data_IF_947729169307
#
_entry.id   IF_947729169307
#
_cell.length_a   1.000
_cell.length_b   1.000
_cell.length_c   1.000
_cell.angle_alpha   90.00
_cell.angle_beta   90.00
_cell.angle_gamma   90.00
#
_symmetry.space_group_name_H-M   'P 1'
#
loop_
_entity.id
_entity.type
_entity.pdbx_description
1 polymer ?
#
# COMPACT_ATOMS: atom_id res chain seq x y z
N UNK A 1 16.34 -22.10 -20.35
CA UNK A 1 15.33 -21.23 -20.35
C UNK A 1 13.79 -21.52 -20.11
N UNK A 2 13.02 -22.81 -19.97
CA UNK A 2 11.66 -22.87 -19.83
C UNK A 2 12.08 -23.56 -18.10
N UNK A 3 12.93 -23.07 -17.64
CA UNK A 3 13.00 -23.24 -15.74
C UNK A 3 13.04 -22.35 -15.29
N UNK A 4 14.37 -21.25 -15.89
CA UNK A 4 14.10 -19.96 -14.98
C UNK A 4 13.05 -18.97 -15.36
N UNK A 5 12.35 -19.27 -16.67
CA UNK A 5 10.74 -18.52 -16.72
C UNK A 5 10.02 -19.10 -15.68
N UNK A 6 9.75 -20.46 -15.16
CA UNK A 6 8.82 -20.89 -14.26
C UNK A 6 9.23 -20.44 -12.53
N UNK A 7 10.34 -20.63 -12.34
CA UNK A 7 11.03 -20.09 -10.94
C UNK A 7 10.48 -18.63 -10.71
N UNK A 8 10.63 -17.74 -11.96
CA UNK A 8 10.39 -16.55 -11.90
C UNK A 8 8.84 -15.95 -11.72
N UNK A 9 8.09 -17.03 -12.55
CA UNK A 9 6.58 -16.85 -12.65
C UNK A 9 6.10 -17.54 -11.03
N UNK A 10 6.66 -18.39 -10.52
CA UNK A 10 6.37 -18.76 -9.18
C UNK A 10 6.72 -18.21 -8.04
N UNK A 11 7.80 -17.70 -7.99
CA UNK A 11 8.13 -16.48 -7.15
C UNK A 11 6.95 -15.26 -7.26
N UNK A 12 6.71 -14.94 -8.14
CA UNK A 12 5.39 -13.67 -8.20
C UNK A 12 3.83 -13.67 -8.04
N UNK A 13 4.12 -14.76 -8.64
CA UNK A 13 2.64 -15.59 -7.87
C UNK A 13 2.96 -16.12 -5.81
N UNK A 14 3.55 -16.80 -6.04
CA UNK A 14 3.78 -17.06 -4.60
C UNK A 14 3.25 -15.70 -4.21
N UNK A 15 4.05 -14.82 -4.19
CA UNK A 15 3.79 -13.19 -3.36
C UNK A 15 2.47 -12.33 -3.68
N UNK A 16 1.61 -12.63 -5.06
CA UNK A 16 0.64 -12.56 -4.85
C UNK A 16 -0.13 -12.73 -4.69
N UNK A 17 -0.16 -13.90 -4.42
CA UNK A 17 -1.34 -14.97 -3.98
C UNK A 17 -1.46 -14.86 -2.09
N UNK A 18 -0.37 -14.94 -1.95
CA UNK A 18 -0.10 -14.15 -0.55
C UNK A 18 -0.63 -12.77 0.35
N UNK A 19 -0.50 -11.70 -0.92
CA UNK A 19 -1.02 -10.60 -0.81
C UNK A 19 -2.66 -10.63 -1.14
N UNK A 20 -2.89 -11.49 -1.91
CA UNK A 20 -4.27 -11.32 -2.19
C UNK A 20 -4.97 -11.93 -0.69
N UNK A 21 -4.30 -12.93 -0.60
CA UNK A 21 -5.34 -13.68 0.45
C UNK A 21 -5.09 -12.45 1.94
N UNK A 22 -3.82 -11.72 2.07
CA UNK A 22 -3.86 -10.58 3.37
C UNK A 22 -4.92 -9.51 3.07
N UNK A 23 -4.87 -9.18 1.24
CA UNK A 23 -5.93 -8.30 1.21
C UNK A 23 -7.49 -8.46 1.94
N UNK A 24 -8.01 -9.79 1.36
CA UNK A 24 -9.09 -10.74 1.55
C UNK A 24 -9.24 -10.74 2.98
N UNK A 25 -8.30 -11.09 3.71
CA UNK A 25 -8.31 -10.98 5.39
C UNK A 25 -8.77 -9.36 5.78
N UNK A 26 -7.78 -8.02 5.33
CA UNK A 26 -8.51 -6.83 6.02
C UNK A 26 -9.86 -6.42 5.74
N UNK A 27 -9.99 -6.89 4.40
CA UNK A 27 -11.42 -6.73 3.97
C UNK A 27 -12.29 -7.31 4.79
N UNK A 28 -12.44 -8.49 5.29
CA UNK A 28 -12.71 -9.47 6.20
C UNK A 28 -12.93 -8.22 7.84
N UNK A 29 -11.64 -8.20 8.19
CA UNK A 29 -11.73 -6.97 9.07
C UNK A 29 -11.92 -5.37 9.07
N UNK A 30 -11.86 -5.17 8.10
CA UNK A 30 -12.70 -3.64 7.71
C UNK A 30 -14.08 -3.59 7.86
N UNK A 31 -15.05 -4.99 6.96
CA UNK A 31 -16.53 -4.72 7.60
C UNK A 31 -16.79 -5.35 8.83
N UNK A 32 -15.82 -5.76 9.49
CA UNK A 32 -16.36 -6.27 10.83
C UNK A 32 -15.96 -5.05 11.74
N UNK A 33 -15.00 -3.98 11.45
CA UNK A 33 -14.73 -2.99 12.02
C UNK A 33 -15.97 -1.84 12.09
N UNK A 34 -16.68 -1.62 10.64
CA UNK A 34 -17.24 -0.95 10.59
C UNK A 34 -19.22 -1.53 10.57
N UNK A 35 -19.19 -3.08 10.75
CA UNK A 35 -20.56 -3.29 11.46
C UNK A 35 -20.91 -3.67 12.90
N UNK A 36 -19.69 -3.77 13.38
CA UNK A 36 -19.53 -4.31 14.99
C UNK A 36 -18.48 -2.97 15.85
N UNK A 37 -17.71 -3.18 15.64
CA UNK A 37 -16.74 -2.45 16.10
C UNK A 37 -16.38 -0.91 16.83
N UNK A 38 -16.80 -0.46 15.53
CA UNK A 38 -16.67 0.77 15.46
C UNK A 38 -17.68 1.50 16.46
N UNK A 39 -18.78 0.84 16.69
CA UNK A 39 -19.90 1.54 17.63
C UNK A 39 -19.68 0.74 18.92
N UNK A 40 -18.71 -0.25 18.77
CA UNK A 40 -18.62 -0.68 20.27
C UNK A 40 -17.21 0.20 20.92
N UNK A 41 -16.33 0.94 20.24
CA UNK A 41 -15.11 1.83 20.51
C UNK A 41 -16.19 3.24 20.80
N UNK A 42 -17.15 3.33 20.34
CA UNK A 42 -17.47 4.71 20.51
C UNK A 42 -18.24 4.64 21.51
N UNK A 43 -19.28 3.59 21.95
CA UNK A 43 -19.64 3.29 23.60
C UNK A 43 -18.49 3.31 24.59
N UNK A 44 -17.89 2.72 24.75
CA UNK A 44 -17.13 2.66 25.37
C UNK A 44 -16.14 3.36 25.73
N UNK A 45 -15.85 4.47 24.56
CA UNK A 45 -14.87 6.00 24.76
C UNK A 45 -15.61 7.07 24.96
N UNK A 46 -17.11 6.89 24.91
CA UNK A 46 -18.07 7.88 24.53
C UNK A 46 -17.79 9.17 23.45
N UNK A 47 -17.18 8.33 22.61
CA UNK A 47 -16.94 9.41 22.08
C UNK A 47 -17.90 9.78 20.48
N UNK A 48 -17.92 10.53 19.85
CA UNK A 48 -19.13 11.32 18.69
C UNK A 48 -18.79 10.14 17.51
N UNK A 49 -19.39 9.60 17.27
CA UNK A 49 -19.35 8.86 15.67
C UNK A 49 -18.16 9.45 14.61
N UNK A 50 -17.98 10.64 14.25
CA UNK A 50 -17.24 11.57 13.80
C UNK A 50 -15.60 11.47 14.46
N UNK A 51 -15.49 11.64 15.59
CA UNK A 51 -14.59 10.89 16.13
C UNK A 51 -13.67 9.48 16.36
N UNK A 52 -14.25 8.85 15.81
CA UNK A 52 -13.64 7.44 15.26
C UNK A 52 -13.28 7.34 14.01
N UNK A 53 -13.83 7.85 13.01
CA UNK A 53 -13.95 7.35 11.59
C UNK A 53 -12.39 7.73 11.42
N UNK A 54 -11.39 8.25 11.96
CA UNK A 54 -10.08 7.81 11.69
C UNK A 54 -9.91 6.45 11.29
N UNK A 55 -10.55 5.32 12.07
CA UNK A 55 -9.99 3.92 12.47
C UNK A 55 -10.31 3.41 10.90
N UNK A 56 -11.98 4.05 10.34
CA UNK A 56 -12.48 3.37 9.30
C UNK A 56 -11.09 4.25 8.25
N UNK A 57 -10.66 4.99 7.89
CA UNK A 57 -9.54 5.52 7.53
C UNK A 57 -8.17 4.76 7.17
N UNK A 58 -8.08 4.17 8.36
CA UNK A 58 -6.85 3.50 8.70
C UNK A 58 -6.99 2.20 7.73
N UNK A 59 -8.11 1.23 7.85
CA UNK A 59 -8.24 0.06 7.72
C UNK A 59 -8.63 0.44 5.95
N UNK A 60 -9.30 1.19 5.24
CA UNK A 60 -9.33 1.32 4.23
C UNK A 60 -8.25 1.29 3.45
N UNK A 61 -7.03 2.62 3.78
CA UNK A 61 -5.83 2.13 3.25
C UNK A 61 -4.91 1.18 3.73
N UNK A 62 -5.38 0.26 4.63
CA UNK A 62 -4.71 -0.92 4.53
C UNK A 62 -5.32 -1.78 3.96
N UNK A 63 -6.46 -1.93 3.11
CA UNK A 63 -7.20 -2.70 2.01
C UNK A 63 -6.74 -2.27 0.48
N UNK A 64 -6.47 -0.98 0.25
CA UNK A 64 -6.49 -0.73 -0.86
C UNK A 64 -4.71 -0.89 -1.16
N UNK A 65 -4.07 -0.47 -0.27
CA UNK A 65 -2.39 -0.72 -0.98
C UNK A 65 -2.04 -2.20 -0.71
N UNK A 66 -2.78 -3.19 -0.68
CA UNK A 66 -2.07 -4.71 -0.78
C UNK A 66 -1.96 -5.02 -2.37
N UNK A 67 -2.31 -3.88 -3.03
CA UNK A 67 -2.18 -4.46 -4.57
C UNK A 67 -0.96 -4.19 -5.15
N UNK A 68 0.04 -3.19 -4.39
CA UNK A 68 1.08 -3.06 -5.00
C UNK A 68 1.88 -3.97 -5.66
N UNK A 69 2.32 -5.20 -5.21
CA UNK A 69 2.95 -6.20 -5.58
C UNK A 69 2.83 -6.91 -6.95
N UNK A 70 2.01 -6.58 -7.50
CA UNK A 70 0.96 -7.29 -8.78
C UNK A 70 2.31 -6.18 -9.98
N UNK A 71 2.79 -4.86 -9.66
CA UNK A 71 3.51 -4.03 -10.13
C UNK A 71 5.54 -4.60 -10.54
N UNK A 72 5.72 -5.10 -9.79
CA UNK A 72 7.03 -5.67 -9.24
C UNK A 72 7.24 -6.57 -10.50
N UNK A 73 6.24 -7.50 -11.45
CA UNK A 73 6.58 -8.25 -12.18
C UNK A 73 6.78 -7.93 -13.67
N UNK A 74 6.22 -6.45 -13.95
CA UNK A 74 6.02 -5.52 -15.13
C UNK A 74 7.57 -5.22 -15.27
N UNK A 75 8.33 -5.12 -14.24
CA UNK A 75 9.74 -4.41 -14.53
C UNK A 75 10.53 -5.02 -15.42
N UNK A 76 11.29 -4.17 -16.41
CA UNK A 76 11.70 -4.91 -17.61
C UNK A 76 13.53 -5.04 -16.77
N UNK A 77 13.91 -6.32 -16.69
CA UNK A 77 15.06 -6.37 -15.65
C UNK A 77 16.28 -5.96 -16.43
N UNK A 78 16.92 -5.11 -17.21
CA UNK A 78 17.95 -4.47 -17.83
C UNK A 78 18.03 -3.17 -17.35
N UNK A 79 17.06 -2.56 -16.78
CA UNK A 79 17.21 -1.15 -16.06
C UNK A 79 17.07 -1.57 -14.60
N UNK A 80 18.40 -1.94 -13.74
CA UNK A 80 18.62 -2.50 -12.92
C UNK A 80 18.22 -1.33 -11.60
N UNK A 81 19.11 0.00 -11.93
CA UNK A 81 19.40 1.02 -11.03
C UNK A 81 17.65 1.38 -10.56
N UNK A 82 16.41 1.32 -11.17
CA UNK A 82 15.18 1.32 -11.59
C UNK A 82 14.43 0.69 -10.71
N UNK A 83 15.27 -0.14 -11.04
CA UNK A 83 14.69 -2.00 -10.18
C UNK A 83 15.21 -1.75 -8.65
N UNK A 84 16.47 -1.54 -8.73
CA UNK A 84 16.87 -1.36 -6.94
C UNK A 84 16.10 -0.07 -6.71
N UNK A 85 15.56 1.18 -6.92
CA UNK A 85 15.23 2.13 -6.50
C UNK A 85 13.49 1.95 -6.18
N UNK A 86 13.22 1.22 -7.26
CA UNK A 86 11.42 0.77 -6.79
C UNK A 86 11.34 -0.17 -5.96
N UNK A 87 12.27 -1.34 -5.82
CA UNK A 87 12.39 -1.88 -4.07
C UNK A 87 12.53 -1.56 -3.06
N UNK A 88 13.17 -0.58 -3.05
CA UNK A 88 13.55 0.67 -2.05
C UNK A 88 12.02 1.34 -1.49
N UNK A 89 11.50 1.68 -2.75
CA UNK A 89 10.19 3.05 -2.50
C UNK A 89 8.91 1.69 -2.24
N UNK A 90 9.66 0.42 -2.73
CA UNK A 90 8.20 -0.70 -2.38
C UNK A 90 8.38 -0.75 -0.72
N UNK A 91 9.59 -1.24 0.02
CA UNK A 91 10.18 -2.00 1.29
C UNK A 91 9.59 -0.32 2.37
N UNK A 92 9.76 0.73 1.94
CA UNK A 92 9.43 1.50 2.54
C UNK A 92 7.84 1.80 2.93
N UNK A 93 7.53 1.86 2.03
CA UNK A 93 5.91 1.78 1.90
C UNK A 93 4.91 0.33 2.83
N UNK A 94 6.02 -0.74 2.64
CA UNK A 94 5.18 -2.12 2.91
C UNK A 94 5.58 -1.86 4.33
N UNK A 95 6.87 -1.65 5.01
CA UNK A 95 7.28 -1.56 6.06
C UNK A 95 6.25 -0.39 6.96
N UNK A 96 5.87 0.47 6.66
CA UNK A 96 4.79 1.64 6.65
C UNK A 96 3.32 0.99 6.84
N UNK A 97 2.93 0.31 6.04
CA UNK A 97 1.65 -0.09 5.98
C UNK A 97 1.71 -1.32 6.89
N UNK A 98 2.53 -1.95 7.31
CA UNK A 98 2.35 -2.55 8.31
C UNK A 98 2.42 -2.36 10.08
N UNK A 99 3.39 -1.49 9.83
CA UNK A 99 2.62 -0.63 11.37
C UNK A 99 2.06 -0.27 11.15
N UNK A 100 0.96 0.32 10.32
CA UNK A 100 -0.43 0.80 10.10
C UNK A 100 -1.21 -0.34 10.69
N UNK A 101 -0.67 -1.69 10.05
CA UNK A 101 -2.01 -2.54 10.64
C UNK A 101 -2.08 -3.26 11.29
N UNK A 102 -0.54 -2.95 12.22
CA UNK A 102 -0.53 -3.52 13.71
C UNK A 102 -0.97 -2.80 14.52
N UNK A 103 -0.83 -1.17 13.98
CA UNK A 103 -1.67 -0.24 15.34
C UNK A 103 -3.12 -0.23 15.14
N UNK A 104 -3.84 -0.86 14.30
CA UNK A 104 -5.00 -0.78 13.99
C UNK A 104 -5.67 -2.40 14.02
N UNK A 105 -4.96 -3.31 14.60
CA UNK A 105 -5.68 -4.47 14.92
C UNK A 105 -4.86 -4.73 16.20
N UNK A 106 -4.09 -4.55 16.68
CA UNK A 106 -3.31 -5.09 18.01
C UNK A 106 -3.78 -3.90 19.39
N UNK A 107 -3.42 -2.57 18.25
CA UNK A 107 -3.32 -1.95 19.88
C UNK A 107 -4.71 -1.25 20.09
N UNK A 108 -5.52 -1.30 18.56
CA UNK A 108 -6.66 -1.42 19.17
C UNK A 108 -7.73 -2.06 19.76
N UNK A 109 -7.01 -3.26 19.93
CA UNK A 109 -7.76 -4.14 20.94
C UNK A 109 -8.12 -3.87 22.32
N UNK A 110 -7.07 -3.17 22.93
CA UNK A 110 -6.94 -2.42 23.91
C UNK A 110 -7.88 -1.82 24.29
N UNK A 111 -8.49 -0.91 23.18
CA UNK A 111 -9.95 0.41 23.43
C UNK A 111 -10.87 -0.57 22.96
N UNK A 112 -10.97 -1.81 23.03
CA UNK A 112 -11.92 -2.77 22.71
C UNK A 112 -12.11 -3.49 23.32
N UNK A 113 -10.92 -3.85 24.48
CA UNK A 113 -11.55 -4.68 25.61
C UNK A 113 -12.04 -4.12 26.33
N UNK A 114 -11.23 -2.92 27.29
CA UNK A 114 -11.23 -2.09 28.14
C UNK A 114 -12.02 -1.03 28.30
N UNK A 115 -12.52 0.15 29.05
CA UNK A 115 -13.11 0.95 29.79
C UNK A 115 -12.34 2.18 29.05
N UNK A 116 -13.39 3.35 29.59
CA UNK A 116 -12.66 4.94 29.11
C UNK A 116 -11.54 5.06 29.48
N UNK A 117 -10.72 5.38 28.43
CA UNK A 117 -9.68 5.59 28.92
C UNK A 117 -8.76 6.96 28.24
N UNK A 118 -8.03 7.75 28.64
CA UNK A 118 -7.85 8.97 28.75
C UNK A 118 -6.44 8.94 27.59
N UNK A 119 -5.53 7.46 27.19
CA UNK A 119 -4.82 7.16 26.17
C UNK A 119 -5.64 7.07 25.04
N UNK A 120 -6.98 7.16 24.72
CA UNK A 120 -7.48 7.02 23.68
C UNK A 120 -7.02 8.24 22.90
N UNK A 121 -7.30 9.28 22.90
CA UNK A 121 -6.74 10.57 22.50
C UNK A 121 -5.62 10.17 21.75
N UNK A 122 -4.38 9.55 22.49
CA UNK A 122 -3.27 9.60 21.86
C UNK A 122 -2.68 8.36 21.28
N UNK A 123 -3.75 7.61 21.13
CA UNK A 123 -4.29 6.70 20.33
C UNK A 123 -4.55 6.82 19.04
N UNK A 124 -5.58 7.73 18.78
CA UNK A 124 -6.14 8.33 17.99
C UNK A 124 -5.33 9.11 16.86
N UNK A 125 -4.04 10.23 17.43
CA UNK A 125 -3.30 10.88 16.89
C UNK A 125 -2.11 10.08 16.57
N UNK A 126 -1.59 9.12 17.14
CA UNK A 126 -0.66 7.94 16.71
C UNK A 126 -1.09 7.06 15.40
N UNK A 127 -2.31 6.72 15.07
CA UNK A 127 -3.19 5.83 14.12
C UNK A 127 -3.39 7.02 12.96
N UNK A 128 -3.97 7.93 13.32
CA UNK A 128 -4.26 9.25 12.10
C UNK A 128 -2.75 9.58 11.54
N UNK A 129 -1.79 9.59 12.38
CA UNK A 129 -0.52 10.01 12.00
C UNK A 129 0.17 8.96 11.25
N UNK A 130 0.02 7.65 11.60
CA UNK A 130 0.55 6.46 10.75
C UNK A 130 -0.16 6.35 9.49
N UNK A 131 -1.49 6.69 9.41
CA UNK A 131 -1.77 6.71 8.39
C UNK A 131 -2.06 7.77 7.33
N UNK A 132 -1.31 9.23 7.84
CA UNK A 132 -0.88 9.81 6.99
C UNK A 132 0.66 9.33 6.58
N UNK A 133 1.54 9.19 6.99
CA UNK A 133 2.79 8.56 6.66
C UNK A 133 3.04 7.55 6.24
N UNK A 134 2.33 6.60 6.13
CA UNK A 134 1.76 5.36 5.02
C UNK A 134 1.04 5.59 3.69
N UNK A 135 0.44 6.91 3.71
CA UNK A 135 -0.22 7.36 2.83
C UNK A 135 0.72 8.30 1.66
N UNK A 136 1.85 8.84 2.25
CA UNK A 136 2.60 9.16 1.98
C UNK A 136 4.19 8.48 1.22
N UNK A 137 4.13 7.61 1.86
CA UNK A 137 5.25 6.58 0.97
C UNK A 137 4.50 5.73 -0.13
N UNK A 138 2.89 5.68 -0.48
CA UNK A 138 2.72 4.99 -1.27
C UNK A 138 2.32 6.20 -2.28
N UNK A 139 2.26 7.59 -2.31
CA UNK A 139 1.65 8.94 -2.74
C UNK A 139 3.52 8.74 -3.72
N UNK A 140 4.66 8.70 -3.10
CA UNK A 140 5.78 8.58 -3.42
C UNK A 140 6.25 7.94 -4.45
N UNK A 141 5.62 6.22 -4.09
CA UNK A 141 5.70 5.33 -5.10
C UNK A 141 5.14 5.17 -5.99
N UNK A 142 3.46 5.82 -6.03
CA UNK A 142 2.95 6.03 -7.51
C UNK A 142 3.70 7.35 -8.40
N UNK A 143 3.91 8.32 -7.58
CA UNK A 143 4.82 9.24 -8.37
C UNK A 143 5.95 9.22 -9.05
N UNK A 144 6.68 7.86 -8.57
CA UNK A 144 8.13 7.54 -8.87
C UNK A 144 7.69 6.54 -10.07
N UNK A 145 6.65 5.87 -10.14
CA UNK A 145 5.61 4.99 -11.26
C UNK A 145 5.29 5.63 -12.76
N UNK A 146 4.60 7.33 -12.34
CA UNK A 146 4.05 7.56 -13.17
C UNK A 146 5.32 8.58 -13.64
N UNK A 147 6.37 8.80 -13.06
CA UNK A 147 7.64 9.28 -13.84
C UNK A 147 8.48 8.49 -14.34
N UNK A 148 8.24 7.68 -14.67
CA UNK A 148 8.76 6.40 -15.64
C UNK A 148 9.95 6.30 -14.52
N UNK A 149 10.21 6.40 -12.54
CA UNK A 149 11.57 6.30 -12.35
C UNK A 149 12.88 7.28 -12.74
N UNK A 150 12.47 8.19 -13.61
CA UNK A 150 13.39 9.31 -14.17
C UNK A 150 14.41 9.72 -12.81
N UNK A 151 13.99 9.87 -11.68
CA UNK A 151 14.90 10.69 -10.87
C UNK A 151 16.15 9.64 -10.79
N UNK A 152 16.57 8.48 -11.13
CA UNK A 152 17.54 7.69 -11.58
C UNK A 152 18.96 8.46 -12.31
N UNK A 153 17.68 8.72 -13.36
CA UNK A 153 18.77 9.42 -14.78
C UNK A 153 19.30 10.66 -14.14
N UNK A 154 19.42 11.43 -13.14
CA UNK A 154 19.75 12.15 -12.93
C UNK A 154 21.66 12.21 -12.47
N UNK A 155 21.68 11.14 -12.20
CA UNK A 155 23.50 11.05 -12.33
C UNK A 155 23.79 10.09 -12.70
N UNK A 156 24.41 10.39 -13.75
CA UNK A 156 26.16 9.91 -14.65
C UNK A 156 25.92 8.41 -15.07
N UNK A 157 25.25 8.15 -15.88
CA UNK A 157 25.57 6.44 -17.04
C UNK A 157 24.97 7.17 -18.61
N UNK A 158 25.80 7.90 -18.89
CA UNK A 158 25.43 8.08 -20.12
C UNK A 158 26.31 7.27 -20.72
N UNK A 159 26.21 5.75 -21.21
CA UNK A 159 26.83 4.95 -22.59
C UNK A 159 26.01 4.65 -23.33
N UNK A 160 25.07 5.21 -24.45
CA UNK A 160 24.76 4.75 -25.68
C UNK A 160 24.29 3.01 -26.11
N UNK A 161 22.88 2.57 -25.27
CA UNK A 161 21.94 1.91 -25.97
C UNK A 161 20.30 2.63 -26.74
N UNK A 162 21.32 2.08 -28.19
CA UNK A 162 19.83 2.65 -29.55
C UNK A 162 18.85 2.20 -29.63
N UNK A 163 17.79 3.55 -29.81
CA UNK A 163 15.95 3.29 -30.21
C UNK A 163 15.53 1.67 -30.44
N UNK A 164 14.40 1.43 -28.92
CA UNK A 164 13.69 0.96 -29.39
C UNK A 164 12.21 1.48 -28.49
N UNK A 165 11.57 2.29 -29.01
CA UNK A 165 10.07 2.33 -29.02
C UNK A 165 9.68 2.84 -27.43
N UNK A 166 10.10 3.94 -27.17
CA UNK A 166 9.13 4.95 -26.58
C UNK A 166 7.75 4.89 -26.65
N UNK A 167 7.00 4.54 -27.41
CA UNK A 167 5.70 4.61 -28.18
C UNK A 167 4.76 3.14 -26.71
N UNK A 168 5.49 2.05 -26.48
CA UNK A 168 5.02 0.95 -25.97
C UNK A 168 5.07 0.91 -24.28
N UNK A 169 5.98 1.76 -23.97
CA UNK A 169 6.10 1.97 -22.43
C UNK A 169 5.09 3.38 -21.97
N UNK A 170 4.92 4.32 -22.82
CA UNK A 170 3.58 5.42 -22.24
C UNK A 170 2.33 4.66 -22.39
N UNK A 171 2.07 3.93 -23.31
CA UNK A 171 0.99 3.12 -23.79
C UNK A 171 0.23 2.35 -22.15
N UNK A 172 1.19 1.90 -22.08
CA UNK A 172 0.81 0.77 -21.08
C UNK A 172 0.69 1.84 -19.21
N UNK A 173 1.44 2.51 -19.32
CA UNK A 173 1.25 3.30 -18.23
C UNK A 173 -0.57 4.02 -18.03
N UNK A 174 -1.01 4.43 -19.07
CA UNK A 174 -1.97 5.00 -19.44
C UNK A 174 -2.99 4.42 -19.07
N UNK A 175 -3.04 2.93 -19.40
CA UNK A 175 -4.82 2.24 -19.65
C UNK A 175 -4.37 1.58 -17.69
N UNK A 176 -3.72 1.49 -17.72
CA UNK A 176 -3.56 0.99 -15.60
C UNK A 176 -3.02 2.32 -14.73
N UNK A 177 -3.27 3.25 -14.76
CA UNK A 177 -3.45 4.35 -14.03
C UNK A 177 -4.50 4.76 -14.81
N UNK A 178 -5.45 4.52 -15.60
CA UNK A 178 -7.03 4.38 -15.55
C UNK A 178 -7.53 3.79 -15.22
N UNK A 179 -7.38 2.73 -14.84
CA UNK A 179 -8.04 1.89 -13.86
C UNK A 179 -7.39 2.01 -12.27
N UNK A 180 -6.02 2.66 -11.76
CA UNK A 180 -6.10 2.89 -10.64
C UNK A 180 -7.25 4.54 -10.46
N UNK A 181 -7.44 5.37 -11.33
CA UNK A 181 -8.83 6.03 -11.48
C UNK A 181 -9.90 5.63 -10.90
N UNK A 182 -10.05 5.11 -11.87
CA UNK A 182 -11.66 4.03 -11.82
C UNK A 182 -12.32 3.11 -10.36
N UNK A 183 -10.98 3.14 -9.72
CA UNK A 183 -10.88 2.19 -8.47
C UNK A 183 -11.56 3.79 -7.42
N UNK A 184 -10.61 5.16 -7.61
CA UNK A 184 -11.61 5.43 -6.60
C UNK A 184 -12.80 6.60 -6.59
N UNK A 185 -13.46 5.95 -7.78
CA UNK A 185 -14.92 6.32 -7.82
C UNK A 185 -16.13 5.55 -7.88
N UNK A 186 -15.87 4.18 -7.12
CA UNK A 186 -16.65 3.02 -6.80
C UNK A 186 -16.36 3.10 -5.25
#
# INVERSE_FOLDING_TARGET
MAKNSLERYTHYYERWAANQKSRQKALADLHQMQAVQLDQIREKQCQIHGQVMFIIDAWKQIVEWRWTYAYAYYLPERERVKREFFEYLQGEAESGLERLHQCAEKELEIYLNEGLSKEFDEFRTKLAGLTSVTKNYFENLVQALENNLEDVDSKDFRLKVREVDEEYICSMNKIHLLKLRSFKEN
#
